data_IF_848797851938
#
_entry.id   IF_848797851938
#
_cell.length_a   1.000
_cell.length_b   1.000
_cell.length_c   1.000
_cell.angle_alpha   90.00
_cell.angle_beta   90.00
_cell.angle_gamma   90.00
#
_symmetry.space_group_name_H-M   'P 1'
#
loop_
_entity.id
_entity.type
_entity.pdbx_description
1 polymer ?
#
# COMPACT_ATOMS: atom_id res chain seq x y z
N UNK A 1 -1.00 9.22 -20.11
CA UNK A 1 -1.74 9.39 -18.49
C UNK A 1 -2.48 8.20 -18.45
N UNK A 2 -2.76 7.64 -17.47
CA UNK A 2 -3.38 6.44 -17.15
C UNK A 2 -4.64 6.46 -16.82
N UNK A 3 -5.42 5.20 -17.13
CA UNK A 3 -6.72 4.82 -17.62
C UNK A 3 -6.51 4.90 -16.10
N UNK A 4 -7.74 5.20 -15.60
CA UNK A 4 -8.62 5.79 -14.42
C UNK A 4 -7.85 5.78 -13.28
N UNK A 5 -6.87 6.99 -13.42
CA UNK A 5 -5.42 7.59 -12.28
C UNK A 5 -6.05 7.57 -11.12
N UNK A 6 -6.90 7.90 -10.37
CA UNK A 6 -7.75 8.08 -9.16
C UNK A 6 -8.32 6.49 -8.95
N UNK A 7 -8.06 5.15 -9.76
CA UNK A 7 -8.12 3.99 -8.87
C UNK A 7 -7.41 3.39 -8.38
N UNK A 8 -7.46 2.34 -7.28
CA UNK A 8 -6.21 1.51 -6.79
C UNK A 8 -6.45 0.08 -7.71
N UNK A 9 -5.63 -0.01 -8.81
CA UNK A 9 -5.46 -1.08 -9.36
C UNK A 9 -4.88 -1.62 -9.78
N UNK A 10 -3.88 -2.68 -8.59
CA UNK A 10 -3.23 -3.76 -8.40
C UNK A 10 -2.49 -4.02 -9.86
N UNK A 11 -3.32 -4.34 -10.62
CA UNK A 11 -3.53 -5.24 -11.77
C UNK A 11 -2.62 -4.81 -12.99
N UNK A 12 -2.57 -3.43 -12.64
CA UNK A 12 -1.72 -2.23 -13.79
C UNK A 12 -0.54 -2.69 -14.03
N UNK A 13 0.00 -3.42 -12.99
CA UNK A 13 1.33 -3.57 -12.43
C UNK A 13 2.28 -5.54 -13.02
N UNK A 14 0.51 -6.31 -12.99
CA UNK A 14 0.81 -7.52 -13.44
C UNK A 14 1.06 -8.03 -14.93
N UNK A 15 2.25 -8.74 -15.18
CA UNK A 15 2.50 -9.01 -16.46
C UNK A 15 1.59 -9.12 -17.63
N UNK A 16 1.86 -8.48 -18.64
CA UNK A 16 0.74 -7.83 -19.64
C UNK A 16 0.59 -7.25 -20.17
N UNK A 17 0.04 -5.91 -19.15
CA UNK A 17 -0.34 -4.46 -19.09
C UNK A 17 0.86 -3.52 -18.87
N UNK A 18 2.20 -4.24 -18.45
CA UNK A 18 3.13 -2.93 -17.89
C UNK A 18 3.82 -2.95 -19.02
N UNK A 19 3.69 -3.24 -20.16
CA UNK A 19 3.95 -2.24 -21.30
C UNK A 19 3.16 -0.96 -22.10
N UNK A 20 2.59 -0.54 -20.90
CA UNK A 20 2.53 1.05 -20.82
C UNK A 20 3.82 1.73 -20.99
N UNK A 21 4.81 1.72 -22.02
CA UNK A 21 5.84 2.74 -22.08
C UNK A 21 7.33 2.46 -20.59
N UNK A 22 8.66 2.40 -21.12
CA UNK A 22 9.73 2.07 -20.33
C UNK A 22 9.54 3.37 -19.00
N UNK A 23 8.75 4.18 -19.26
CA UNK A 23 8.74 5.26 -19.40
C UNK A 23 7.90 5.31 -18.05
N UNK A 24 6.59 4.99 -17.65
CA UNK A 24 5.86 5.16 -16.92
C UNK A 24 5.73 4.65 -15.42
N UNK A 25 7.17 4.03 -13.91
CA UNK A 25 6.87 3.88 -13.32
C UNK A 25 8.59 4.20 -12.17
N UNK A 26 7.91 5.09 -11.16
CA UNK A 26 9.72 5.25 -10.58
C UNK A 26 9.39 5.93 -9.25
N UNK A 27 8.54 4.81 -8.75
CA UNK A 27 8.19 5.27 -7.29
C UNK A 27 9.21 5.76 -6.54
N UNK A 28 10.82 5.56 -6.84
CA UNK A 28 12.39 5.99 -6.29
C UNK A 28 13.46 6.58 -6.80
N UNK A 29 12.64 7.13 -8.08
CA UNK A 29 13.08 7.88 -9.04
C UNK A 29 13.74 6.70 -10.17
N UNK A 30 15.00 7.55 -10.74
CA UNK A 30 15.95 7.01 -11.49
C UNK A 30 17.35 7.30 -11.63
N UNK A 31 17.97 6.26 -12.09
CA UNK A 31 19.47 6.55 -12.38
C UNK A 31 20.68 6.33 -11.20
N UNK A 32 21.64 7.41 -11.56
CA UNK A 32 22.77 7.14 -10.27
C UNK A 32 22.66 7.75 -8.87
N UNK A 33 20.93 8.36 -9.14
CA UNK A 33 20.60 8.89 -7.16
C UNK A 33 19.56 7.87 -7.12
N UNK A 34 19.19 7.48 -6.94
CA UNK A 34 18.06 6.43 -7.28
C UNK A 34 18.09 5.92 -5.85
N UNK A 35 17.19 5.96 -5.29
CA UNK A 35 16.73 5.57 -3.67
C UNK A 35 17.01 3.78 -3.86
N UNK A 36 17.56 3.55 -2.57
CA UNK A 36 17.95 2.21 -2.59
C UNK A 36 16.93 1.05 -2.21
N UNK A 37 16.96 0.25 -2.95
CA UNK A 37 15.47 -0.86 -3.08
C UNK A 37 15.41 -1.43 -1.57
N UNK A 38 16.00 -1.38 -0.22
CA UNK A 38 15.75 -1.72 0.59
C UNK A 38 14.56 -1.05 1.44
N UNK A 39 14.02 0.00 0.91
CA UNK A 39 12.20 0.42 1.45
C UNK A 39 11.46 -0.22 0.93
N UNK A 40 11.89 -0.47 -0.03
CA UNK A 40 10.66 -1.88 -1.34
C UNK A 40 10.54 -3.04 -0.36
N UNK A 41 11.54 -3.49 -0.05
CA UNK A 41 11.51 -4.70 0.52
C UNK A 41 11.50 -4.87 1.90
N UNK A 42 11.37 -3.83 2.61
CA UNK A 42 10.73 -3.60 4.30
C UNK A 42 9.39 -3.38 3.94
N UNK A 43 9.03 -2.61 2.99
CA UNK A 43 7.51 -2.35 3.10
C UNK A 43 6.40 -3.20 2.42
N UNK A 44 7.15 -4.02 1.77
CA UNK A 44 6.74 -5.54 1.27
C UNK A 44 6.57 -6.55 1.97
N UNK A 45 7.53 -6.86 2.91
CA UNK A 45 7.71 -7.52 4.08
C UNK A 45 6.43 -7.10 5.22
N UNK A 46 6.71 -5.65 5.68
CA UNK A 46 5.74 -5.22 6.46
C UNK A 46 4.36 -5.67 6.18
N UNK A 47 3.93 -5.64 4.94
CA UNK A 47 2.65 -5.49 3.77
C UNK A 47 2.40 -7.02 4.13
N UNK A 48 3.11 -7.87 4.22
CA UNK A 48 2.91 -9.10 4.03
C UNK A 48 2.88 -9.80 5.52
N UNK A 49 3.25 -9.21 6.48
CA UNK A 49 3.63 -9.30 7.75
C UNK A 49 1.93 -8.93 8.26
N UNK A 50 1.43 -8.11 7.90
CA UNK A 50 0.18 -7.45 8.73
C UNK A 50 -0.81 -7.85 7.75
N UNK A 51 -0.89 -8.48 6.39
CA UNK A 51 -2.36 -9.20 5.74
C UNK A 51 -2.37 -10.81 6.39
N UNK A 52 -0.77 -11.31 6.77
CA UNK A 52 -0.59 -12.65 6.93
C UNK A 52 -1.33 -12.93 8.48
N UNK A 53 -1.12 -12.06 9.34
CA UNK A 53 -1.52 -11.70 11.10
C UNK A 53 -2.69 -11.34 10.99
N UNK A 54 -3.66 -10.62 9.96
CA UNK A 54 -4.55 -9.67 10.79
C UNK A 54 -5.63 -9.58 9.38
N UNK A 55 -7.13 -9.95 10.26
CA UNK A 55 -8.31 -8.95 9.63
C UNK A 55 -8.09 -7.57 9.93
N UNK A 56 -8.83 -7.10 9.17
CA UNK A 56 -8.67 -5.17 9.64
C UNK A 56 -10.12 -4.93 9.44
N UNK A 57 -10.54 -4.42 10.48
CA UNK A 57 -12.25 -3.79 10.46
C UNK A 57 -12.66 -2.25 11.44
N UNK A 58 -13.05 -2.03 10.93
CA UNK A 58 -13.18 -0.34 11.18
C UNK A 58 -14.37 -0.41 12.54
N UNK A 59 -13.83 0.92 13.27
CA UNK A 59 -13.86 0.82 14.52
C UNK A 59 -15.52 1.41 14.48
N UNK A 60 -16.14 0.94 16.01
CA UNK A 60 -17.75 1.17 15.40
C UNK A 60 -18.43 1.84 15.03
N UNK A 61 -19.20 2.60 14.33
CA UNK A 61 -19.72 3.92 13.62
C UNK A 61 -19.15 4.01 12.47
N UNK A 62 -18.45 4.21 12.50
CA UNK A 62 -17.35 4.59 11.11
C UNK A 62 -17.27 3.51 10.13
N UNK A 63 -17.93 3.81 9.08
CA UNK A 63 -18.82 3.55 7.66
C UNK A 63 -18.08 3.87 6.30
N UNK A 64 -16.92 4.95 6.58
CA UNK A 64 -16.31 5.46 5.42
C UNK A 64 -14.54 6.22 5.72
N UNK A 65 -14.10 5.55 5.03
CA UNK A 65 -12.70 5.71 5.62
C UNK A 65 -12.52 7.24 4.56
N UNK A 66 -11.70 8.07 5.43
CA UNK A 66 -11.38 9.30 4.69
C UNK A 66 -9.88 9.31 3.90
N UNK A 67 -10.05 9.47 2.95
CA UNK A 67 -8.77 9.73 1.60
C UNK A 67 -7.94 10.90 1.65
N UNK A 68 -8.84 11.95 1.96
CA UNK A 68 -8.03 12.91 1.78
C UNK A 68 -6.43 13.36 2.17
N UNK A 69 -5.89 14.27 1.69
CA UNK A 69 -4.46 14.63 1.80
C UNK A 69 -4.05 15.80 2.22
N UNK A 70 -2.93 15.63 2.99
CA UNK A 70 -2.34 17.46 3.49
C UNK A 70 -0.83 17.15 2.69
N UNK A 71 -0.99 18.03 1.95
CA UNK A 71 0.59 18.16 0.84
C UNK A 71 1.42 19.02 1.89
N UNK A 72 2.75 18.70 1.71
CA UNK A 72 4.09 19.15 2.48
C UNK A 72 5.30 18.87 1.90
N UNK A 73 6.13 18.86 2.64
CA UNK A 73 7.10 18.41 2.10
C UNK A 73 7.42 16.58 1.83
N UNK A 74 6.54 16.07 2.31
CA UNK A 74 5.86 14.44 1.86
C UNK A 74 4.18 14.60 1.90
N UNK A 75 3.76 14.06 0.85
CA UNK A 75 2.41 13.86 0.60
C UNK A 75 1.99 12.77 2.23
N UNK A 76 0.73 13.42 2.88
CA UNK A 76 0.51 12.32 3.87
C UNK A 76 -0.97 12.59 4.16
N UNK A 77 -1.51 11.46 5.09
CA UNK A 77 -3.45 11.51 5.52
C UNK A 77 -3.59 12.71 5.57
N UNK A 78 -4.42 12.92 5.75
CA UNK A 78 -5.46 14.40 6.22
C UNK A 78 -5.27 14.43 7.61
N UNK A 79 -6.12 12.79 7.87
CA UNK A 79 -6.78 12.74 9.00
C UNK A 79 -5.67 10.85 9.25
N UNK A 80 -5.97 10.47 10.55
CA UNK A 80 -4.86 9.73 10.82
C UNK A 80 -6.09 7.99 10.57
N UNK A 81 -5.59 7.05 9.59
CA UNK A 81 -6.29 5.95 9.45
C UNK A 81 -6.11 5.19 10.98
N UNK A 82 -7.25 4.66 11.84
CA UNK A 82 -7.64 4.02 12.73
C UNK A 82 -8.56 2.87 11.84
N UNK A 83 -7.57 1.59 12.66
CA UNK A 83 -8.68 0.41 12.37
C UNK A 83 -8.22 -0.74 13.45
N UNK A 84 -9.36 -1.69 13.42
CA UNK A 84 -9.22 -2.48 14.42
C UNK A 84 -8.35 -4.08 14.40
N UNK A 85 -7.02 -4.06 14.30
CA UNK A 85 -6.49 -5.86 13.83
C UNK A 85 -7.40 -6.54 14.94
N UNK A 86 -8.16 -7.51 13.58
CA UNK A 86 -8.18 -8.94 14.24
C UNK A 86 -7.63 -10.23 13.96
N UNK A 87 -7.11 -10.96 14.76
CA UNK A 87 -6.09 -12.18 14.33
C UNK A 87 -6.73 -12.98 13.26
N UNK A 88 -6.44 -13.43 11.69
CA UNK A 88 -6.94 -13.69 10.72
C UNK A 88 -7.14 -15.11 11.12
N UNK A 89 -6.46 -15.95 11.72
CA UNK A 89 -6.31 -17.82 12.27
C UNK A 89 -6.86 -17.55 13.69
N UNK A 90 -7.65 -18.21 13.48
CA UNK A 90 -8.68 -18.95 14.86
C UNK A 90 -7.59 -19.22 16.24
N UNK A 91 -6.61 -20.32 15.60
CA UNK A 91 -5.90 -21.16 16.03
C UNK A 91 -3.73 -20.46 16.19
N UNK A 92 -3.61 -20.02 16.86
CA UNK A 92 -2.36 -18.87 17.31
C UNK A 92 -1.07 -19.64 16.81
N UNK A 93 -1.36 -20.76 17.36
CA UNK A 93 -0.01 -21.92 16.39
C UNK A 93 0.38 -22.11 15.14
N UNK A 94 -1.14 -21.78 14.25
CA UNK A 94 -0.66 -21.25 12.89
C UNK A 94 -0.06 -20.23 12.19
N UNK A 95 0.34 -19.64 13.60
CA UNK A 95 1.47 -18.20 13.08
C UNK A 95 3.02 -18.63 12.70
N UNK A 96 3.48 -19.68 13.57
CA UNK A 96 4.88 -19.87 13.51
C UNK A 96 5.22 -20.44 11.91
#
# INVERSE_FOLDING_TARGET
MWKDPLEFKPERWSYGDAAGSEFSYFPFGSGRRIYPPLAERMVLYSLASLLHSFDWKMPQGITKMDLSEKFGIVLKKAKPLVLMPVPRLSNPELYS
#
